data_IF_472496184048
#
_entry.id   IF_472496184048
#
_cell.length_a   1.000
_cell.length_b   1.000
_cell.length_c   1.000
_cell.angle_alpha   90.00
_cell.angle_beta   90.00
_cell.angle_gamma   90.00
#
_symmetry.space_group_name_H-M   'P 1'
#
loop_
_entity.id
_entity.type
_entity.pdbx_description
1 polymer ?
#
# COMPACT_ATOMS: atom_id res chain seq x y z
N UNK A 1 12.72 14.29 -2.58
CA UNK A 1 13.30 13.02 -3.28
C UNK A 1 14.09 11.41 -1.97
N UNK A 2 12.72 10.99 -1.59
CA UNK A 2 13.26 9.59 -1.39
C UNK A 2 12.58 8.52 -2.14
N UNK A 3 13.97 8.77 -2.79
CA UNK A 3 14.19 7.11 -3.66
C UNK A 3 13.95 5.66 -2.85
N UNK A 4 12.68 5.20 -3.09
CA UNK A 4 13.07 3.86 -1.94
C UNK A 4 14.39 2.99 -2.87
N UNK A 5 15.18 3.26 -1.50
CA UNK A 5 16.64 3.24 -2.21
C UNK A 5 16.55 1.28 -2.26
N UNK A 6 17.43 1.45 -3.65
CA UNK A 6 18.19 -0.10 -3.90
C UNK A 6 19.42 -0.19 -2.93
N UNK A 7 19.13 0.38 -1.57
CA UNK A 7 20.31 -0.65 -0.71
C UNK A 7 19.52 -1.43 -0.16
N UNK A 8 20.21 -2.35 -0.03
CA UNK A 8 19.85 -3.88 0.64
C UNK A 8 19.08 -3.46 2.06
N UNK A 9 18.08 -3.75 2.23
CA UNK A 9 16.52 -3.26 3.49
C UNK A 9 17.36 -4.47 4.23
N UNK A 10 17.09 -3.62 5.56
CA UNK A 10 18.08 -4.71 6.97
C UNK A 10 16.66 -5.39 7.22
N UNK A 11 16.67 -6.84 8.01
CA UNK A 11 15.74 -7.62 8.93
C UNK A 11 14.82 -6.49 9.61
N UNK A 12 15.90 -5.30 10.61
CA UNK A 12 15.25 -4.29 10.84
C UNK A 12 13.98 -3.27 10.50
N UNK A 13 14.57 -2.89 9.71
CA UNK A 13 14.08 -1.90 8.57
C UNK A 13 12.09 -2.90 7.78
N UNK A 14 12.48 -3.86 7.39
CA UNK A 14 10.99 -4.84 7.53
C UNK A 14 10.24 -4.94 8.65
N UNK A 15 11.13 -5.62 9.83
CA UNK A 15 10.15 -5.32 11.09
C UNK A 15 9.44 -3.84 11.58
N UNK A 16 10.10 -3.13 10.97
CA UNK A 16 9.19 -1.30 11.60
C UNK A 16 8.26 -1.65 10.13
N UNK A 17 8.28 -2.11 9.10
CA UNK A 17 7.50 -1.83 7.97
C UNK A 17 6.31 -2.58 8.25
N UNK A 18 6.54 -4.10 8.99
CA UNK A 18 5.33 -5.21 9.20
C UNK A 18 4.69 -4.55 10.17
N UNK A 19 5.18 -3.65 11.25
CA UNK A 19 4.08 -3.77 12.47
C UNK A 19 3.64 -2.24 12.18
N UNK A 20 3.81 -1.77 11.57
CA UNK A 20 3.33 -0.46 10.52
C UNK A 20 2.09 -0.46 9.76
N UNK A 21 2.33 -2.08 9.09
CA UNK A 21 1.27 -2.40 8.37
C UNK A 21 -0.11 -3.18 9.02
N UNK A 22 0.56 -3.68 10.37
CA UNK A 22 -0.50 -4.54 11.61
C UNK A 22 -1.17 -3.00 11.82
N UNK A 23 -0.74 -2.14 12.34
CA UNK A 23 -1.19 -1.31 13.22
C UNK A 23 -2.48 -0.68 12.12
N UNK A 24 -1.89 -0.63 10.92
CA UNK A 24 -2.92 0.08 9.39
C UNK A 24 -4.51 -0.81 9.84
N UNK A 25 -3.88 -2.05 9.70
CA UNK A 25 -5.15 -3.26 9.71
C UNK A 25 -6.03 -3.48 10.85
N UNK A 26 -5.43 -3.11 11.87
CA UNK A 26 -5.79 -3.18 13.62
C UNK A 26 -6.64 -1.70 13.81
N UNK A 27 -6.21 -0.30 13.07
CA UNK A 27 -7.21 0.68 12.59
C UNK A 27 -7.94 0.36 12.21
N UNK A 28 -8.13 0.04 10.29
CA UNK A 28 -8.70 -0.04 9.97
C UNK A 28 -10.36 -1.04 10.75
N UNK A 29 -9.73 -2.24 11.47
CA UNK A 29 -10.77 -2.89 11.82
C UNK A 29 -11.69 -2.54 13.00
N UNK A 30 -10.90 -0.74 13.59
CA UNK A 30 -12.14 0.28 14.31
C UNK A 30 -12.30 1.13 13.34
N UNK A 31 -11.94 1.10 12.29
CA UNK A 31 -13.03 2.34 11.76
C UNK A 31 -14.35 1.90 11.02
N UNK A 32 -14.09 0.48 10.55
CA UNK A 32 -14.74 -0.41 10.04
C UNK A 32 -16.06 -0.54 10.69
N UNK A 33 -16.02 -0.72 11.82
CA UNK A 33 -17.46 -0.60 12.76
C UNK A 33 -18.07 0.45 12.53
N UNK A 34 -17.29 1.59 12.38
CA UNK A 34 -17.94 3.18 12.62
C UNK A 34 -18.30 3.17 10.73
N UNK A 35 -18.02 2.50 9.92
CA UNK A 35 -18.28 2.90 8.84
C UNK A 35 -19.61 1.82 8.40
N UNK A 36 -19.99 0.76 9.16
CA UNK A 36 -21.27 0.03 9.46
C UNK A 36 -22.60 1.09 9.93
N UNK A 37 -22.34 1.68 10.70
CA UNK A 37 -23.17 2.36 11.73
C UNK A 37 -23.50 3.82 10.48
N UNK A 38 -22.39 4.25 9.97
CA UNK A 38 -22.80 5.56 9.77
C UNK A 38 -22.12 6.01 8.11
N UNK A 39 -21.81 4.90 7.85
CA UNK A 39 -21.51 5.09 6.63
C UNK A 39 -19.72 5.42 6.39
N UNK A 40 -19.23 5.63 5.08
CA UNK A 40 -17.43 6.25 4.63
C UNK A 40 -17.64 7.46 5.09
N UNK A 41 -18.92 8.06 4.61
CA UNK A 41 -18.58 9.48 4.67
C UNK A 41 -18.17 10.34 5.79
N UNK A 42 -19.22 9.80 7.08
CA UNK A 42 -18.89 10.51 8.24
C UNK A 42 -17.18 10.40 8.87
N UNK A 43 -16.32 9.76 8.59
CA UNK A 43 -14.97 9.52 8.68
C UNK A 43 -14.16 10.87 8.11
N UNK A 44 -13.25 11.38 9.02
CA UNK A 44 -12.09 12.49 8.60
C UNK A 44 -11.60 11.90 7.21
N UNK A 45 -10.85 12.74 6.26
CA UNK A 45 -10.12 12.56 5.23
C UNK A 45 -9.16 11.20 5.69
N UNK A 46 -8.08 11.95 6.65
CA UNK A 46 -7.40 10.98 7.11
C UNK A 46 -7.80 9.25 7.38
N UNK A 47 -8.93 9.32 8.24
CA UNK A 47 -9.02 7.86 8.40
C UNK A 47 -9.60 6.82 7.01
N UNK A 48 -10.47 7.83 6.07
CA UNK A 48 -9.89 7.19 4.68
C UNK A 48 -9.13 6.74 4.47
N UNK A 49 -8.27 8.20 4.46
CA UNK A 49 -6.59 7.36 3.80
C UNK A 49 -6.07 6.01 4.44
N UNK A 50 -6.51 5.89 6.02
CA UNK A 50 -6.15 4.61 6.30
C UNK A 50 -7.00 3.22 5.88
N UNK A 51 -8.26 3.36 5.60
CA UNK A 51 -9.08 2.34 4.88
C UNK A 51 -8.40 2.02 3.38
N UNK A 52 -8.17 3.24 2.80
CA UNK A 52 -7.52 3.03 1.38
C UNK A 52 -6.38 2.61 1.49
N UNK A 53 -5.74 2.89 2.26
CA UNK A 53 -3.89 2.19 2.37
C UNK A 53 -4.17 0.56 2.71
N UNK A 54 -5.39 0.40 3.83
CA UNK A 54 -5.44 -1.18 3.69
C UNK A 54 -6.07 -1.56 3.15
N UNK A 55 -6.88 -1.20 2.11
CA UNK A 55 -7.37 -1.56 1.03
C UNK A 55 -6.05 -2.20 0.21
N UNK A 56 -5.28 -1.21 -0.23
CA UNK A 56 -4.22 -1.53 -1.06
C UNK A 56 -3.48 -2.75 -0.40
N UNK A 57 -3.31 -2.67 1.15
CA UNK A 57 -2.16 -4.00 1.66
C UNK A 57 -3.25 -5.13 1.45
N UNK A 58 -4.22 -5.68 1.15
CA UNK A 58 -4.79 -6.53 1.48
C UNK A 58 -5.41 -6.97 -0.28
N UNK A 59 -5.23 -5.81 -1.18
CA UNK A 59 -5.77 -6.50 -3.08
C UNK A 59 -4.42 -7.10 -3.43
N UNK A 60 -3.13 -5.54 -3.41
CA UNK A 60 -2.04 -5.37 -3.66
C UNK A 60 -0.88 -6.19 -2.68
N UNK A 61 -1.38 -7.64 -1.81
CA UNK A 61 -0.04 -8.15 -1.31
C UNK A 61 -0.94 -9.05 -0.74
N UNK A 62 -2.16 -9.43 0.37
CA UNK A 62 -2.47 -10.28 0.82
C UNK A 62 -2.94 -11.52 0.13
N UNK A 63 -3.77 -10.78 -0.63
CA UNK A 63 -4.61 -11.91 -1.50
C UNK A 63 -3.64 -12.25 -3.07
N UNK A 64 -3.66 -13.40 -3.12
CA UNK A 64 -2.67 -14.08 -3.39
C UNK A 64 -2.95 -15.43 -4.58
N UNK A 65 -3.43 -15.29 -6.26
CA UNK A 65 -4.06 -15.99 -6.94
C UNK A 65 -2.96 -17.21 -7.34
N UNK A 66 -3.16 -18.41 -7.00
CA UNK A 66 -2.22 -19.73 -6.58
C UNK A 66 -2.62 -19.94 -8.26
N UNK A 67 -3.65 -19.65 -8.80
CA UNK A 67 -3.21 -19.75 -10.82
C UNK A 67 -3.18 -18.85 -11.64
N UNK A 68 -2.44 -17.98 -11.38
CA UNK A 68 -1.29 -16.45 -12.34
C UNK A 68 0.20 -16.86 -11.80
N UNK A 69 0.69 -17.08 -12.51
CA UNK A 69 2.27 -17.45 -12.40
C UNK A 69 3.00 -17.08 -12.10
N UNK A 70 2.63 -15.62 -12.14
CA UNK A 70 3.36 -14.25 -11.26
C UNK A 70 3.15 -14.05 -9.71
N UNK A 71 1.76 -14.07 -9.56
CA UNK A 71 1.36 -14.27 -8.32
C UNK A 71 1.15 -15.80 -7.34
N UNK A 72 1.08 -17.01 -8.13
CA UNK A 72 1.00 -18.34 -7.56
C UNK A 72 2.52 -17.89 -6.57
N UNK A 73 3.74 -17.41 -6.62
CA UNK A 73 4.93 -17.60 -5.69
C UNK A 73 5.55 -16.16 -5.41
N UNK A 74 5.32 -15.60 -4.39
CA UNK A 74 6.08 -14.32 -4.37
C UNK A 74 7.49 -14.89 -3.10
N UNK A 75 8.67 -14.14 -3.65
CA UNK A 75 9.75 -14.09 -2.89
C UNK A 75 9.37 -13.06 -1.33
N UNK A 76 10.17 -13.76 -0.76
CA UNK A 76 10.11 -12.54 0.52
C UNK A 76 10.71 -11.21 0.04
N UNK A 77 11.64 -10.92 -0.70
CA UNK A 77 11.93 -9.85 -1.15
C UNK A 77 11.03 -8.94 -2.03
N UNK A 78 10.01 -9.57 -3.09
CA UNK A 78 9.31 -9.41 -3.45
C UNK A 78 8.11 -8.71 -2.54
N UNK A 79 8.02 -9.30 -1.62
CA UNK A 79 6.76 -9.27 -0.59
C UNK A 79 7.11 -7.84 -0.01
N UNK A 80 8.19 -7.32 0.72
CA UNK A 80 9.61 -5.81 1.01
C UNK A 80 8.79 -5.21 0.44
N UNK A 81 9.45 -5.40 -1.37
CA UNK A 81 9.06 -3.85 -2.00
C UNK A 81 7.71 -3.34 -2.67
N UNK A 82 6.47 -4.74 -2.10
CA UNK A 82 5.41 -4.09 -2.13
C UNK A 82 4.64 -3.60 -1.12
N UNK A 83 5.16 -4.19 0.31
CA UNK A 83 4.73 -3.54 1.14
C UNK A 83 5.28 -1.96 1.63
N UNK A 84 6.83 -1.72 0.94
CA UNK A 84 7.29 -0.80 0.80
C UNK A 84 6.00 0.17 0.78
N UNK A 85 6.11 0.03 -1.35
CA UNK A 85 5.47 1.09 -1.78
C UNK A 85 3.99 1.45 -1.41
N UNK A 86 3.50 0.55 -0.98
CA UNK A 86 2.05 0.94 0.20
C UNK A 86 2.01 1.91 1.06
N UNK A 87 3.42 1.36 1.55
CA UNK A 87 3.60 2.39 2.71
C UNK A 87 3.94 3.73 2.66
N UNK A 88 4.71 4.04 1.31
CA UNK A 88 4.96 5.26 0.57
C UNK A 88 4.11 5.76 0.36
N UNK A 89 2.74 5.10 -0.34
CA UNK A 89 1.87 6.03 -0.68
C UNK A 89 0.75 6.39 -0.16
N UNK A 90 0.76 5.45 1.24
CA UNK A 90 0.44 5.91 2.68
C UNK A 90 0.93 7.44 2.98
N UNK A 91 2.07 7.29 3.48
CA UNK A 91 2.67 8.73 3.86
C UNK A 91 2.52 9.90 3.25
N UNK A 92 2.56 9.78 1.38
CA UNK A 92 2.14 10.82 0.47
C UNK A 92 0.82 11.06 0.59
N UNK A 93 -0.10 10.36 0.74
CA UNK A 93 -1.38 10.52 0.72
C UNK A 93 -1.84 11.25 2.04
N UNK A 94 -1.13 10.83 2.96
CA UNK A 94 -1.67 11.56 3.91
C UNK A 94 -1.45 12.62 4.35
N UNK A 95 -0.36 13.41 3.76
CA UNK A 95 0.43 14.44 3.61
C UNK A 95 -0.18 15.11 2.70
N UNK A 96 -0.74 15.10 2.10
CA UNK A 96 -2.34 15.47 1.12
C UNK A 96 -3.42 15.64 1.78
N UNK A 97 -4.13 14.69 2.04
CA UNK A 97 -5.42 15.02 2.78
C UNK A 97 -5.50 15.63 3.98
N UNK A 98 -4.07 16.00 4.65
CA UNK A 98 -3.61 16.53 5.73
C UNK A 98 -4.15 18.32 5.64
N UNK A 99 -3.77 18.40 4.42
CA UNK A 99 -4.20 19.40 3.49
C UNK A 99 -5.03 19.80 2.61
N UNK A 100 -5.93 18.95 3.37
CA UNK A 100 -7.75 19.27 3.12
C UNK A 100 -8.06 18.65 1.59
N UNK A 101 -7.17 18.08 1.05
CA UNK A 101 -7.27 17.88 -0.43
C UNK A 101 -8.31 16.58 -0.27
N UNK A 102 -9.47 16.12 -1.08
CA UNK A 102 -10.23 15.17 -0.06
C UNK A 102 -10.11 13.70 -1.27
N UNK A 103 -10.45 12.67 -0.42
CA UNK A 103 -9.88 11.56 -0.66
C UNK A 103 -10.11 10.72 -2.05
N UNK A 104 -11.47 10.91 -2.98
CA UNK A 104 -11.27 10.57 -3.82
C UNK A 104 -10.51 10.85 -4.77
N UNK A 105 -10.06 12.21 -5.36
CA UNK A 105 -8.52 11.99 -6.06
C UNK A 105 -7.69 11.72 -5.61
N UNK A 106 -6.89 11.22 -4.58
CA UNK A 106 -6.19 10.11 -4.43
C UNK A 106 -6.64 8.77 -4.98
N UNK A 107 -7.71 8.02 -4.50
CA UNK A 107 -8.29 7.09 -4.66
C UNK A 107 -8.20 7.18 -6.24
N UNK A 108 -8.48 7.97 -7.19
CA UNK A 108 -8.77 7.47 -8.66
C UNK A 108 -7.11 7.88 -9.36
N UNK A 109 -6.22 7.65 -8.51
CA UNK A 109 -4.86 7.84 -9.25
C UNK A 109 -4.64 6.93 -10.02
N UNK A 110 -4.08 6.37 -10.83
CA UNK A 110 -4.01 5.84 -11.82
C UNK A 110 -1.88 5.03 -11.07
N UNK A 111 -1.66 5.16 -10.05
CA UNK A 111 -0.62 4.99 -8.87
C UNK A 111 -1.41 3.65 -8.57
N UNK A 112 -2.86 3.93 -7.84
CA UNK A 112 -3.26 2.89 -7.46
C UNK A 112 -3.44 1.01 -7.93
N UNK A 113 -3.93 1.47 -9.14
CA UNK A 113 -4.29 0.47 -10.48
C UNK A 113 -3.38 -0.13 -10.37
N UNK A 114 -1.85 0.65 -10.56
CA UNK A 114 -0.22 -0.42 -10.72
C UNK A 114 -0.15 -0.53 -9.33
N UNK A 115 -0.20 -0.21 -8.00
CA UNK A 115 0.11 -1.01 -7.06
C UNK A 115 -0.58 -2.03 -6.38
N UNK A 116 -1.94 -2.21 -6.86
CA UNK A 116 -2.36 -3.55 -6.52
C UNK A 116 -1.94 -4.71 -7.99
N UNK A 117 -1.73 -4.40 -9.44
CA UNK A 117 -1.52 -5.16 -10.41
C UNK A 117 0.23 -5.26 -10.22
N UNK A 118 1.10 -4.89 -9.44
CA UNK A 118 2.47 -5.18 -9.05
C UNK A 118 2.90 -6.81 -8.76
N UNK A 119 1.78 -7.00 -8.17
CA UNK A 119 2.23 -8.54 -7.83
C UNK A 119 1.66 -9.96 -8.81
N UNK A 120 0.87 -8.96 -9.85
CA UNK A 120 1.40 -9.71 -11.14
C UNK A 120 1.89 -9.68 -12.42
N UNK A 121 2.07 -8.11 -12.17
CA UNK A 121 2.92 -7.78 -13.33
C UNK A 121 4.90 -7.28 -12.97
N UNK A 122 5.27 -7.75 -11.95
CA UNK A 122 6.22 -7.32 -11.58
C UNK A 122 6.85 -9.41 -10.94
N UNK A 123 7.66 -9.57 -12.08
CA UNK A 123 8.40 -11.07 -11.45
C UNK A 123 9.56 -10.63 -10.01
N UNK A 124 9.60 -12.38 -9.55
CA UNK A 124 10.58 -12.47 -8.29
C UNK A 124 11.96 -11.54 -9.01
N UNK A 125 12.39 -12.00 -10.43
CA UNK A 125 13.77 -11.57 -11.05
C UNK A 125 13.36 -9.94 -11.25
N UNK A 126 12.33 -9.43 -11.83
CA UNK A 126 12.39 -7.77 -11.89
C UNK A 126 12.09 -6.87 -11.02
N UNK A 127 12.69 -7.08 -9.62
CA UNK A 127 12.07 -6.14 -8.58
C UNK A 127 12.55 -4.54 -8.45
N UNK A 128 13.23 -4.65 -9.79
CA UNK A 128 13.85 -3.29 -9.93
C UNK A 128 12.79 -1.82 -10.66
N UNK A 129 11.44 -2.75 -10.79
CA UNK A 129 10.39 -2.11 -11.52
C UNK A 129 9.50 -1.45 -10.27
N UNK A 130 9.72 -2.03 -9.13
CA UNK A 130 9.06 -1.09 -8.39
C UNK A 130 9.48 -0.21 -8.02
N UNK A 131 11.13 0.37 -8.19
CA UNK A 131 11.56 1.24 -8.12
C UNK A 131 11.11 2.35 -9.17
N UNK A 132 10.70 1.91 -10.54
CA UNK A 132 10.00 3.11 -11.50
C UNK A 132 8.46 3.61 -10.77
N UNK A 133 7.74 2.53 -10.34
CA UNK A 133 6.77 2.66 -9.78
C UNK A 133 6.48 4.09 -8.76
N UNK A 134 7.54 4.47 -8.10
CA UNK A 134 7.83 5.70 -7.19
C UNK A 134 8.49 6.90 -8.10
N UNK A 135 9.19 6.88 -8.75
CA UNK A 135 10.09 7.71 -9.04
C UNK A 135 9.13 8.74 -10.12
N UNK A 136 8.16 8.16 -10.97
CA UNK A 136 6.83 9.50 -11.87
C UNK A 136 5.67 9.27 -10.73
N UNK A 137 5.94 10.38 -9.98
CA UNK A 137 4.95 11.71 -9.94
C UNK A 137 5.25 12.44 -8.98
#
# INVERSE_FOLDING_TARGET
MLAIGGAKKTGKDWLTMRNRAMELLSEESRLSQIVKLVGPDALPFTERMVLETTRLIREGLLQQNATETVDAYSSVEKQIRMLEIVLYFHERGMAIVKRGAPINLIHDLPVVDKIIRAKSTITNEELGKFDETSKRN
#
